data_IF_035047892891
#
_entry.id   IF_035047892891
#
_cell.length_a   1.000
_cell.length_b   1.000
_cell.length_c   1.000
_cell.angle_alpha   90.00
_cell.angle_beta   90.00
_cell.angle_gamma   90.00
#
_symmetry.space_group_name_H-M   'P 1'
#
loop_
_entity.id
_entity.type
_entity.pdbx_description
1 polymer ?
#
# COMPACT_ATOMS: atom_id res chain seq x y z
N UNK A 1 20.89 -27.40 -9.19
CA UNK A 1 19.71 -27.13 -9.79
C UNK A 1 18.32 -27.58 -10.57
N UNK A 2 19.10 -28.20 -11.33
CA UNK A 2 18.39 -28.93 -12.60
C UNK A 2 17.80 -30.44 -11.42
N UNK A 3 18.63 -30.98 -10.52
CA UNK A 3 18.62 -32.31 -9.99
C UNK A 3 17.31 -32.32 -9.18
N UNK A 4 17.26 -31.01 -8.25
CA UNK A 4 16.64 -30.43 -7.91
C UNK A 4 15.09 -29.94 -8.32
N UNK A 5 14.95 -30.03 -9.23
CA UNK A 5 13.88 -29.90 -10.17
C UNK A 5 13.34 -27.32 -9.99
N UNK A 6 14.95 -27.19 -9.24
CA UNK A 6 14.71 -25.33 -9.38
C UNK A 6 15.06 -25.04 -10.41
N UNK A 7 14.45 -24.15 -11.23
CA UNK A 7 14.45 -23.18 -12.52
C UNK A 7 14.28 -21.97 -11.42
N UNK A 8 15.25 -20.89 -12.08
CA UNK A 8 15.28 -19.78 -12.07
C UNK A 8 14.14 -18.94 -12.39
N UNK A 9 13.63 -18.34 -11.53
CA UNK A 9 12.30 -17.04 -11.95
C UNK A 9 12.87 -15.57 -11.83
N UNK A 10 13.03 -15.22 -12.84
CA UNK A 10 13.31 -13.97 -13.11
C UNK A 10 12.33 -12.84 -12.02
N UNK A 11 13.67 -12.35 -11.18
CA UNK A 11 12.64 -11.10 -10.55
C UNK A 11 12.34 -10.15 -11.24
N UNK A 12 11.24 -9.63 -10.39
CA UNK A 12 10.45 -8.43 -11.26
C UNK A 12 11.45 -7.08 -11.16
N UNK A 13 12.12 -6.35 -12.31
CA UNK A 13 12.62 -5.23 -11.65
C UNK A 13 11.91 -4.75 -10.70
N UNK A 14 12.74 -4.06 -9.76
CA UNK A 14 12.18 -3.30 -8.60
C UNK A 14 11.95 -2.16 -9.97
N UNK A 15 11.29 -1.46 -9.35
CA UNK A 15 10.82 0.27 -9.93
C UNK A 15 10.08 1.49 -8.55
N UNK A 16 10.90 1.97 -8.85
CA UNK A 16 10.63 3.31 -7.62
C UNK A 16 9.68 4.02 -8.44
N UNK A 17 8.28 3.74 -7.36
CA UNK A 17 6.97 4.36 -7.64
C UNK A 17 7.25 5.72 -6.83
N UNK A 18 7.76 6.27 -6.12
CA UNK A 18 7.53 7.74 -5.07
C UNK A 18 9.13 8.49 -5.66
N UNK A 19 8.72 9.47 -5.82
CA UNK A 19 9.97 10.55 -5.95
C UNK A 19 9.38 11.28 -4.53
N UNK A 20 10.81 10.77 -3.62
CA UNK A 20 10.72 11.56 -1.91
C UNK A 20 11.75 12.71 -1.91
N UNK A 21 12.65 12.89 -3.07
CA UNK A 21 13.47 13.94 -3.31
C UNK A 21 12.65 15.15 -4.05
N UNK A 22 11.63 15.54 -3.72
CA UNK A 22 10.90 16.91 -5.01
C UNK A 22 10.95 18.14 -3.99
N UNK A 23 10.84 19.08 -4.78
CA UNK A 23 11.35 20.85 -4.21
C UNK A 23 9.97 20.82 -3.51
N UNK A 24 8.61 20.53 -3.49
CA UNK A 24 7.17 20.57 -3.25
C UNK A 24 7.41 20.92 -1.95
N UNK A 25 6.04 21.63 -1.22
CA UNK A 25 5.95 21.66 -0.02
C UNK A 25 5.80 20.37 0.50
N UNK A 26 6.70 20.22 1.88
CA UNK A 26 6.38 18.65 2.44
C UNK A 26 5.74 19.31 4.03
N UNK A 27 4.40 18.77 4.28
CA UNK A 27 4.10 18.97 5.74
C UNK A 27 4.63 17.79 6.27
N UNK A 28 4.13 18.39 7.96
CA UNK A 28 4.12 17.14 8.50
C UNK A 28 3.77 16.11 8.76
N UNK A 29 4.02 14.81 9.01
CA UNK A 29 3.34 13.43 9.50
C UNK A 29 2.84 13.65 10.63
N UNK A 30 1.37 14.58 11.19
CA UNK A 30 0.88 14.86 12.67
C UNK A 30 0.20 13.12 13.23
N UNK A 31 0.10 12.66 12.19
CA UNK A 31 -0.53 11.38 12.46
C UNK A 31 0.38 10.29 13.49
N UNK A 32 1.38 10.02 12.70
CA UNK A 32 3.00 9.54 13.07
C UNK A 32 3.02 8.16 13.67
N UNK A 33 1.91 7.36 12.58
CA UNK A 33 1.04 5.72 12.76
C UNK A 33 0.39 5.71 13.89
N UNK A 34 0.26 6.53 15.10
CA UNK A 34 -0.85 6.86 15.96
C UNK A 34 -2.26 5.73 15.29
N UNK A 35 -2.69 5.15 14.67
CA UNK A 35 -3.69 5.08 14.29
C UNK A 35 -4.98 4.80 15.43
N UNK A 36 -4.51 4.47 16.47
CA UNK A 36 -5.49 4.11 17.56
C UNK A 36 -6.35 5.54 18.08
N UNK A 37 -7.40 6.07 17.67
CA UNK A 37 -7.49 7.41 18.63
C UNK A 37 -8.75 7.18 19.78
N UNK A 38 -8.83 7.99 20.29
CA UNK A 38 -9.59 7.95 21.08
C UNK A 38 -11.17 8.10 21.36
N UNK A 39 -11.57 9.07 19.82
CA UNK A 39 -12.57 9.30 19.54
C UNK A 39 -13.05 9.35 18.08
N UNK A 40 -13.90 8.24 17.65
CA UNK A 40 -14.17 8.05 15.80
C UNK A 40 -14.01 9.15 15.35
N UNK A 41 -13.34 9.12 13.96
CA UNK A 41 -13.68 10.23 12.60
C UNK A 41 -12.07 10.96 13.35
N UNK A 42 -11.11 10.59 13.70
CA UNK A 42 -9.98 11.61 14.20
C UNK A 42 -9.13 10.75 12.70
N UNK A 43 -8.77 9.89 12.62
CA UNK A 43 -7.61 8.96 12.03
C UNK A 43 -8.50 8.15 11.00
N UNK A 44 -8.15 8.13 10.07
CA UNK A 44 -9.02 7.31 8.77
C UNK A 44 -7.46 6.03 8.12
N UNK A 45 -7.24 5.19 7.77
CA UNK A 45 -6.84 4.50 6.98
C UNK A 45 -7.89 3.86 5.49
N UNK A 46 -6.76 4.23 4.52
CA UNK A 46 -7.58 3.77 3.22
C UNK A 46 -6.04 2.93 2.21
N UNK A 47 -6.83 1.74 2.06
CA UNK A 47 -5.93 1.26 1.17
C UNK A 47 -6.89 1.04 -0.42
N UNK A 48 -5.80 0.83 -1.49
CA UNK A 48 -6.42 0.64 -3.15
C UNK A 48 -5.49 -0.84 -3.23
N UNK A 49 -7.07 -2.57 -3.84
CA UNK A 49 -6.44 -3.09 -3.82
C UNK A 49 -6.81 -3.41 -5.48
N UNK A 50 -6.77 -4.52 -6.04
CA UNK A 50 -6.81 -4.90 -7.50
C UNK A 50 -7.70 -6.56 -7.77
N UNK A 51 -8.88 -6.64 -7.78
CA UNK A 51 -9.23 -7.58 -7.65
C UNK A 51 -9.39 -8.22 -9.49
N UNK A 52 -8.64 -9.31 -9.96
CA UNK A 52 -8.76 -9.53 -11.16
C UNK A 52 -10.28 -10.72 -11.39
N UNK A 53 -10.73 -10.34 -12.11
CA UNK A 53 -12.15 -11.04 -12.63
C UNK A 53 -12.17 -11.24 -14.07
N UNK A 54 -13.02 -12.38 -14.70
CA UNK A 54 -12.78 -12.96 -16.19
C UNK A 54 -12.56 -11.68 -16.98
N UNK A 55 -13.27 -10.53 -17.17
CA UNK A 55 -13.49 -9.54 -17.75
C UNK A 55 -12.50 -8.13 -17.61
N UNK A 56 -11.89 -8.12 -16.36
CA UNK A 56 -10.38 -7.67 -16.16
C UNK A 56 -9.78 -7.37 -15.06
N UNK A 57 -9.96 -5.91 -14.76
CA UNK A 57 -9.59 -5.60 -12.87
C UNK A 57 -10.47 -4.66 -12.45
N UNK A 58 -11.21 -5.14 -11.28
CA UNK A 58 -11.50 -4.07 -10.43
C UNK A 58 -11.01 -3.86 -9.55
N UNK A 59 -11.44 -2.21 -9.20
CA UNK A 59 -10.66 -1.36 -8.09
C UNK A 59 -11.20 -1.36 -6.80
N UNK A 60 -10.70 -1.75 -5.69
CA UNK A 60 -11.41 -2.13 -4.71
C UNK A 60 -10.69 -1.04 -3.50
N UNK A 61 -11.70 0.24 -3.12
CA UNK A 61 -10.97 0.91 -2.26
C UNK A 61 -11.73 0.90 -0.89
N UNK A 62 -11.19 0.82 0.08
CA UNK A 62 -11.34 0.03 1.60
C UNK A 62 -11.44 1.58 2.74
N UNK A 63 -12.13 2.01 3.86
CA UNK A 63 -11.89 2.74 4.52
C UNK A 63 -11.87 2.18 5.75
N UNK A 64 -10.95 2.19 6.54
CA UNK A 64 -11.21 1.76 8.66
C UNK A 64 -11.10 2.98 9.03
N UNK A 65 -11.67 3.35 10.18
CA UNK A 65 -11.31 3.81 11.54
C UNK A 65 -10.94 3.19 12.62
N UNK A 66 -9.96 3.26 13.10
CA UNK A 66 -9.45 2.22 14.66
C UNK A 66 -9.63 3.18 15.99
N UNK A 67 -10.69 3.18 16.76
CA UNK A 67 -11.22 3.67 17.69
C UNK A 67 -10.92 2.44 18.70
N UNK A 68 -10.91 3.04 20.18
CA UNK A 68 -10.53 2.25 21.80
C UNK A 68 -11.49 2.44 22.09
#
# INVERSE_FOLDING_TARGET
MKELGLRSKLARRYRITTDSEHNYLVVDNILDRQFTQTEPGKAWVSDITYIAVKEGVIYLTTYSNRFI
#
